data_IF_501326604793
#
_entry.id   IF_501326604793
#
_cell.length_a   1.000
_cell.length_b   1.000
_cell.length_c   1.000
_cell.angle_alpha   90.00
_cell.angle_beta   90.00
_cell.angle_gamma   90.00
#
_symmetry.space_group_name_H-M   'P 1'
#
loop_
_entity.id
_entity.type
_entity.pdbx_description
1 polymer ?
#
# COMPACT_ATOMS: atom_id res chain seq x y z
N UNK A 1 42.87 -58.93 32.91
CA UNK A 1 41.51 -60.39 32.40
C UNK A 1 40.91 -59.94 31.67
N UNK A 2 40.75 -60.79 30.59
CA UNK A 2 39.79 -60.20 29.20
C UNK A 2 39.40 -59.24 28.92
N UNK A 3 40.03 -58.57 27.74
CA UNK A 3 38.86 -58.40 26.29
C UNK A 3 38.34 -59.55 25.40
N UNK A 4 36.90 -58.49 25.41
CA UNK A 4 36.05 -59.12 24.00
C UNK A 4 35.28 -58.77 23.71
N UNK A 5 34.69 -57.98 22.44
CA UNK A 5 34.63 -58.58 21.00
C UNK A 5 33.34 -58.93 20.34
N UNK A 6 33.64 -58.55 19.50
CA UNK A 6 32.28 -58.68 18.17
C UNK A 6 31.09 -57.76 18.38
N UNK A 7 30.82 -56.84 17.35
CA UNK A 7 30.39 -57.40 15.57
C UNK A 7 29.24 -57.93 15.55
N UNK A 8 28.27 -57.81 14.52
CA UNK A 8 27.51 -58.12 13.41
C UNK A 8 26.24 -58.83 13.90
N UNK A 9 24.81 -58.04 13.33
CA UNK A 9 24.70 -58.14 11.87
C UNK A 9 23.44 -57.56 11.50
N UNK A 10 23.22 -56.85 10.61
CA UNK A 10 22.03 -56.36 9.53
C UNK A 10 20.72 -57.06 9.71
N UNK A 11 19.54 -56.45 9.10
CA UNK A 11 18.48 -56.65 9.03
C UNK A 11 17.57 -56.54 9.23
N UNK A 12 16.23 -56.05 9.01
CA UNK A 12 15.34 -55.75 7.43
C UNK A 12 14.64 -54.37 8.44
N UNK A 13 14.51 -53.28 7.54
CA UNK A 13 14.00 -52.69 6.32
C UNK A 13 12.12 -53.39 6.40
N UNK A 14 11.76 -52.52 6.61
CA UNK A 14 10.08 -52.04 5.55
C UNK A 14 8.97 -51.89 6.85
N UNK A 15 7.86 -51.19 6.32
CA UNK A 15 6.73 -50.39 6.85
C UNK A 15 6.83 -49.92 8.50
N UNK A 16 6.73 -48.68 8.70
CA UNK A 16 5.03 -48.72 8.65
C UNK A 16 5.52 -46.49 8.29
N UNK A 17 5.47 -46.24 7.46
CA UNK A 17 3.65 -46.01 6.62
C UNK A 17 2.68 -44.57 7.34
N UNK A 18 3.22 -43.34 6.47
CA UNK A 18 2.25 -42.65 6.44
C UNK A 18 1.46 -42.26 7.32
N UNK A 19 1.47 -41.76 8.08
CA UNK A 19 0.70 -40.74 9.28
C UNK A 19 1.32 -39.53 9.87
N UNK A 20 0.85 -37.83 9.32
CA UNK A 20 1.35 -36.75 9.78
C UNK A 20 2.27 -35.97 8.75
N UNK A 21 1.57 -35.98 7.80
CA UNK A 21 1.78 -34.80 6.67
C UNK A 21 0.44 -35.02 5.86
N UNK A 22 -0.68 -34.46 6.28
CA UNK A 22 -1.76 -34.42 5.24
C UNK A 22 -2.69 -33.80 6.43
N UNK A 23 -2.38 -32.15 6.57
CA UNK A 23 -3.58 -31.39 7.07
C UNK A 23 -3.44 -29.82 7.05
N UNK A 24 -1.89 -29.75 5.96
CA UNK A 24 -1.73 -27.89 5.67
C UNK A 24 -1.51 -28.04 4.05
N UNK A 25 -2.31 -29.05 3.36
CA UNK A 25 -2.04 -29.45 2.04
C UNK A 25 -3.75 -29.16 1.72
N UNK A 26 -4.91 -28.65 2.75
CA UNK A 26 -6.19 -28.77 2.01
C UNK A 26 -7.15 -27.56 2.31
N UNK A 27 -5.59 -26.32 2.06
CA UNK A 27 -6.43 -25.36 2.21
C UNK A 27 -6.19 -24.18 1.08
N UNK A 28 -5.11 -24.86 0.25
CA UNK A 28 -4.74 -24.14 -0.81
C UNK A 28 -4.73 -25.09 -2.19
N UNK A 29 -5.94 -25.45 -1.93
CA UNK A 29 -6.45 -26.20 -3.36
C UNK A 29 -7.80 -26.09 -3.76
N UNK A 30 -8.35 -25.56 -2.90
CA UNK A 30 -10.17 -24.97 -3.05
C UNK A 30 -10.46 -23.46 -3.74
N UNK A 31 -9.57 -23.23 -3.89
CA UNK A 31 -9.62 -21.80 -5.27
C UNK A 31 -9.52 -21.55 -6.70
N UNK A 32 -9.14 -23.45 -7.17
CA UNK A 32 -8.28 -23.62 -8.62
C UNK A 32 -9.69 -23.85 -9.34
N UNK A 33 -10.68 -23.99 -9.34
CA UNK A 33 -11.02 -24.08 -10.63
C UNK A 33 -12.55 -23.36 -10.24
N UNK A 34 -12.48 -22.07 -10.93
CA UNK A 34 -13.76 -21.21 -11.48
C UNK A 34 -13.06 -20.49 -12.77
N UNK A 35 -12.62 -20.70 -13.44
CA UNK A 35 -12.25 -19.72 -14.71
C UNK A 35 -13.37 -20.86 -16.06
N UNK A 36 -14.30 -19.95 -16.14
CA UNK A 36 -14.87 -19.58 -17.50
C UNK A 36 -16.63 -18.84 -17.63
N UNK A 37 -16.48 -17.52 -17.21
CA UNK A 37 -17.89 -16.63 -17.04
C UNK A 37 -17.11 -15.24 -17.52
N UNK A 38 -15.90 -15.27 -18.70
CA UNK A 38 -16.52 -14.12 -19.50
C UNK A 38 -17.46 -13.39 -19.41
N UNK A 39 -18.51 -12.68 -18.58
CA UNK A 39 -19.34 -11.66 -18.84
C UNK A 39 -18.17 -9.79 -18.85
N UNK A 40 -18.50 -9.91 -20.13
CA UNK A 40 -18.09 -8.35 -20.36
C UNK A 40 -19.55 -7.79 -20.29
N UNK A 41 -19.52 -7.58 -18.75
CA UNK A 41 -21.10 -6.76 -18.25
C UNK A 41 -20.48 -5.89 -16.98
N UNK A 42 -19.78 -5.19 -17.37
CA UNK A 42 -20.10 -4.25 -16.39
C UNK A 42 -19.51 -2.70 -17.10
N UNK A 43 -20.48 -2.25 -17.99
CA UNK A 43 -20.55 -1.44 -18.85
C UNK A 43 -21.83 -0.62 -18.39
N UNK A 44 -21.54 0.51 -17.72
CA UNK A 44 -22.88 1.15 -17.83
C UNK A 44 -23.89 1.20 -16.44
N UNK A 45 -23.87 1.78 -15.78
CA UNK A 45 -25.17 2.20 -15.31
C UNK A 45 -25.51 1.78 -13.35
N UNK A 46 -24.59 2.20 -12.48
CA UNK A 46 -24.69 1.76 -11.45
C UNK A 46 -25.03 3.03 -10.50
N UNK A 47 -24.82 4.63 -11.03
CA UNK A 47 -25.33 6.05 -10.45
C UNK A 47 -26.18 5.69 -9.20
N UNK A 48 -26.31 5.96 -8.08
CA UNK A 48 -27.39 6.15 -7.56
C UNK A 48 -28.19 7.09 -7.79
N UNK A 49 -29.12 7.29 -6.83
CA UNK A 49 -30.48 8.32 -7.11
C UNK A 49 -29.77 9.60 -6.85
N UNK A 50 -30.03 10.88 -7.97
CA UNK A 50 -29.47 11.44 -7.38
C UNK A 50 -30.80 12.16 -6.19
N UNK A 51 -29.30 12.97 -5.24
CA UNK A 51 -29.47 13.05 -3.70
C UNK A 51 -29.81 15.05 -3.71
N UNK A 52 -28.54 15.38 -4.58
CA UNK A 52 -28.62 17.17 -4.29
C UNK A 52 -27.50 17.46 -5.57
N UNK A 53 -26.72 18.52 -4.69
CA UNK A 53 -25.54 19.29 -5.56
C UNK A 53 -24.73 19.80 -4.97
N UNK A 54 -23.74 20.11 -4.97
CA UNK A 54 -22.41 21.28 -4.63
C UNK A 54 -22.16 21.73 -5.95
N UNK A 55 -21.65 23.15 -5.23
CA UNK A 55 -20.84 24.17 -6.36
C UNK A 55 -19.41 23.79 -5.72
N UNK A 56 -18.48 22.86 -6.71
CA UNK A 56 -17.40 22.38 -7.00
C UNK A 56 -16.74 23.54 -8.05
N UNK A 57 -15.49 24.22 -7.55
CA UNK A 57 -14.43 24.96 -8.52
C UNK A 57 -15.87 26.05 -9.28
N UNK A 58 -17.10 26.51 -9.08
CA UNK A 58 -18.07 27.61 -9.48
C UNK A 58 -19.10 26.99 -10.18
N UNK A 59 -19.26 25.55 -10.26
CA UNK A 59 -19.95 24.87 -11.60
C UNK A 59 -20.38 24.08 -10.24
N UNK A 60 -22.33 23.64 -10.48
CA UNK A 60 -22.95 22.60 -10.11
C UNK A 60 -22.80 21.30 -10.05
N UNK A 61 -22.19 20.69 -9.14
CA UNK A 61 -22.12 19.10 -9.69
C UNK A 61 -23.17 18.26 -8.83
N UNK A 62 -23.57 17.42 -9.96
CA UNK A 62 -24.22 16.39 -8.94
C UNK A 62 -24.04 15.29 -7.75
N UNK A 63 -25.13 15.41 -7.51
CA UNK A 63 -24.42 14.40 -5.41
C UNK A 63 -25.52 12.90 -5.70
N UNK A 64 -24.91 12.05 -6.05
CA UNK A 64 -25.72 10.97 -5.85
C UNK A 64 -25.88 9.86 -4.57
N UNK A 65 -26.66 9.08 -4.02
CA UNK A 65 -26.27 8.30 -3.19
C UNK A 65 -25.65 6.86 -3.49
N UNK A 66 -25.05 6.19 -2.56
CA UNK A 66 -24.29 4.84 -3.18
C UNK A 66 -24.78 3.65 -2.67
N UNK A 67 -24.29 2.37 -3.19
CA UNK A 67 -24.63 1.16 -2.45
C UNK A 67 -24.59 1.42 -0.67
N UNK A 68 -23.20 2.46 -0.44
CA UNK A 68 -22.59 2.50 0.86
C UNK A 68 -23.60 3.47 1.88
N UNK A 69 -23.52 3.10 3.27
CA UNK A 69 -24.44 3.76 4.35
C UNK A 69 -23.29 5.00 4.18
N UNK A 70 -23.61 6.18 3.97
CA UNK A 70 -23.32 7.67 4.27
C UNK A 70 -21.89 8.32 3.21
N UNK A 71 -21.93 7.53 2.53
CA UNK A 71 -21.22 7.27 1.16
C UNK A 71 -21.60 8.18 -0.33
N UNK A 72 -21.35 9.10 -0.24
CA UNK A 72 -21.92 9.96 -2.09
C UNK A 72 -20.99 10.27 -3.18
N UNK A 73 -21.58 10.00 -4.37
CA UNK A 73 -21.09 9.72 -5.67
C UNK A 73 -21.06 11.60 -6.22
N UNK A 74 -19.81 11.75 -6.57
CA UNK A 74 -19.42 13.04 -7.49
C UNK A 74 -19.70 12.17 -9.02
N UNK A 75 -21.32 13.09 -9.58
CA UNK A 75 -21.16 12.98 -10.86
C UNK A 75 -21.59 11.51 -11.78
N UNK A 76 -21.54 11.20 -12.36
CA UNK A 76 -21.66 10.09 -13.08
C UNK A 76 -21.30 8.68 -13.67
N UNK A 77 -19.82 9.03 -13.09
CA UNK A 77 -18.37 7.96 -13.65
C UNK A 77 -18.77 6.96 -12.38
N UNK A 78 -19.27 6.60 -11.31
CA UNK A 78 -19.26 6.15 -10.55
C UNK A 78 -17.87 5.47 -9.47
N UNK A 79 -17.20 6.01 -10.40
CA UNK A 79 -15.71 5.77 -9.76
C UNK A 79 -15.23 7.10 -8.45
N UNK A 80 -16.01 8.22 -8.22
CA UNK A 80 -15.21 9.43 -7.40
C UNK A 80 -16.32 9.55 -6.38
N UNK A 81 -16.08 9.28 -5.22
CA UNK A 81 -17.63 9.00 -4.17
C UNK A 81 -16.28 9.49 -3.12
N UNK A 82 -16.95 10.39 -1.80
CA UNK A 82 -16.58 11.30 -0.40
C UNK A 82 -17.96 10.71 0.36
N UNK A 83 -17.16 11.11 1.78
CA UNK A 83 -18.06 10.98 3.02
C UNK A 83 -19.09 12.03 3.51
N UNK A 84 -20.34 11.18 3.68
CA UNK A 84 -21.21 12.01 3.56
C UNK A 84 -21.39 13.31 4.94
N UNK A 85 -20.44 13.16 5.71
CA UNK A 85 -20.57 13.65 7.08
C UNK A 85 -19.61 15.27 6.86
N UNK A 86 -19.16 15.01 5.72
CA UNK A 86 -18.62 16.39 5.13
C UNK A 86 -19.18 17.06 4.68
N UNK A 87 -20.46 16.44 4.46
CA UNK A 87 -21.60 17.83 4.59
C UNK A 87 -21.95 18.81 5.36
N UNK A 88 -22.05 19.91 5.68
CA UNK A 88 -22.34 20.25 7.23
C UNK A 88 -23.79 20.79 7.18
N UNK A 89 -24.31 21.44 5.75
CA UNK A 89 -25.88 21.44 6.00
C UNK A 89 -26.43 20.75 4.51
N UNK A 90 -27.41 21.06 4.38
CA UNK A 90 -28.13 20.68 2.94
C UNK A 90 -29.36 21.66 3.07
N UNK A 91 -29.29 22.47 2.31
CA UNK A 91 -30.38 23.45 2.15
C UNK A 91 -31.37 23.30 0.93
N UNK A 92 -32.62 23.85 1.26
CA UNK A 92 -33.62 23.72 0.39
C UNK A 92 -33.88 23.07 -0.64
N UNK A 93 -33.14 24.26 -1.00
CA UNK A 93 -32.74 23.70 -2.88
C UNK A 93 -32.16 22.29 -3.85
N UNK A 94 -31.78 21.78 -1.92
CA UNK A 94 -30.84 20.84 -2.69
C UNK A 94 -29.41 21.03 -2.52
N UNK A 95 -29.43 21.86 -2.67
CA UNK A 95 -27.63 22.46 -2.38
C UNK A 95 -27.13 21.82 -0.98
N UNK A 96 -25.89 21.13 -1.32
CA UNK A 96 -24.94 20.29 -0.05
C UNK A 96 -23.92 21.27 0.58
N UNK A 97 -23.93 21.52 1.31
CA UNK A 97 -22.42 22.40 1.85
C UNK A 97 -21.24 21.49 2.59
N UNK A 98 -20.38 21.90 2.39
CA UNK A 98 -19.10 21.46 3.21
C UNK A 98 -18.54 22.14 4.03
N UNK A 99 -18.06 21.76 5.06
CA UNK A 99 -17.12 22.61 5.85
C UNK A 99 -15.95 23.35 4.72
N UNK A 100 -15.31 24.18 5.50
CA UNK A 100 -14.34 25.68 4.53
C UNK A 100 -13.68 24.33 4.37
N UNK A 101 -12.81 23.71 5.04
CA UNK A 101 -11.09 22.58 4.60
C UNK A 101 -12.03 22.00 4.11
N UNK A 102 -12.84 21.00 3.94
CA UNK A 102 -13.31 20.33 2.96
C UNK A 102 -14.03 20.52 1.72
N UNK A 103 -14.33 21.90 1.47
CA UNK A 103 -14.69 22.34 0.80
C UNK A 103 -13.51 22.11 -0.20
N UNK A 104 -12.29 22.94 0.03
CA UNK A 104 -10.99 22.95 -1.00
C UNK A 104 -10.53 22.09 -0.92
N UNK A 105 -10.13 20.96 -0.26
CA UNK A 105 -9.38 19.63 -0.37
C UNK A 105 -10.25 18.82 -1.24
N UNK A 106 -11.96 18.81 -1.49
CA UNK A 106 -12.21 18.27 -2.45
C UNK A 106 -12.71 18.83 -3.80
N UNK A 107 -12.76 20.40 -3.69
CA UNK A 107 -12.73 21.40 -5.26
C UNK A 107 -11.33 20.79 -5.74
N UNK A 108 -10.83 21.04 -4.86
CA UNK A 108 -8.71 20.22 -5.65
C UNK A 108 -8.75 19.07 -6.33
N UNK A 109 -9.25 18.10 -5.63
CA UNK A 109 -9.26 16.61 -6.05
C UNK A 109 -9.86 16.38 -7.01
N UNK A 110 -11.30 16.95 -6.70
CA UNK A 110 -12.57 16.77 -7.96
C UNK A 110 -12.23 17.72 -9.38
N UNK A 111 -11.08 18.64 -9.13
CA UNK A 111 -10.99 19.52 -10.37
C UNK A 111 -9.79 18.38 -11.26
N UNK A 112 -8.83 18.35 -10.25
CA UNK A 112 -7.92 17.51 -11.02
C UNK A 112 -8.05 15.86 -11.12
N UNK A 113 -8.81 15.18 -10.62
CA UNK A 113 -9.64 14.30 -11.37
C UNK A 113 -10.35 14.47 -12.35
N UNK A 114 -11.38 15.59 -13.30
CA UNK A 114 -12.20 15.85 -14.05
C UNK A 114 -11.30 16.25 -15.03
N UNK A 115 -9.35 16.64 -15.21
CA UNK A 115 -8.51 17.11 -16.08
C UNK A 115 -7.47 15.73 -16.23
N UNK A 116 -7.69 14.35 -15.83
CA UNK A 116 -6.74 13.47 -15.82
C UNK A 116 -5.74 13.45 -14.94
N UNK A 117 -5.27 14.54 -13.71
CA UNK A 117 -4.18 14.73 -13.42
C UNK A 117 -3.87 14.54 -11.91
N UNK A 118 -4.72 14.03 -11.10
CA UNK A 118 -5.02 13.52 -10.15
C UNK A 118 -3.92 12.40 -9.93
N UNK A 119 -3.06 13.14 -8.80
CA UNK A 119 -1.50 11.87 -8.72
C UNK A 119 -1.89 11.56 -7.26
N UNK A 120 -1.95 10.14 -6.62
CA UNK A 120 -2.43 10.25 -5.04
C UNK A 120 -0.76 9.57 -4.59
N UNK A 121 -0.71 9.00 -3.47
CA UNK A 121 1.04 8.63 -2.98
C UNK A 121 0.78 8.27 -1.59
N UNK A 122 1.17 6.78 -1.34
CA UNK A 122 1.00 6.00 -0.72
C UNK A 122 2.36 5.79 -0.20
N UNK A 123 2.87 5.71 0.80
CA UNK A 123 4.24 5.10 1.74
C UNK A 123 3.64 3.43 2.34
N UNK A 124 4.58 2.87 1.78
CA UNK A 124 4.79 1.56 1.84
C UNK A 124 6.41 1.29 2.66
N UNK A 125 6.29 0.55 4.03
CA UNK A 125 7.22 0.23 4.86
C UNK A 125 7.70 -1.35 4.14
N UNK A 126 9.11 -1.15 4.20
CA UNK A 126 9.76 -2.48 3.69
C UNK A 126 9.39 -3.77 4.24
N UNK A 127 8.81 -3.33 5.19
CA UNK A 127 8.24 -5.02 6.50
C UNK A 127 6.87 -4.77 5.80
N UNK A 128 6.29 -3.94 5.05
CA UNK A 128 4.54 -4.20 5.41
C UNK A 128 4.24 -5.37 4.36
N UNK A 129 3.09 -5.81 4.50
CA UNK A 129 2.71 -7.08 4.32
C UNK A 129 2.45 -6.80 2.73
N UNK A 130 2.11 -6.01 2.01
CA UNK A 130 1.85 -5.79 0.82
C UNK A 130 2.78 -5.47 -0.31
N UNK A 131 4.73 -5.44 0.58
CA UNK A 131 5.60 -5.30 0.04
C UNK A 131 6.13 -6.17 -1.27
N UNK A 132 5.91 -7.74 -0.79
CA UNK A 132 6.54 -8.69 -1.72
C UNK A 132 5.32 -8.60 -2.52
N UNK A 133 3.72 -8.55 -2.71
CA UNK A 133 2.87 -8.39 -3.40
C UNK A 133 2.98 -7.79 -4.43
N UNK A 134 3.62 -6.16 -3.85
CA UNK A 134 3.94 -4.85 -5.21
C UNK A 134 5.10 -5.69 -5.79
N UNK A 135 6.52 -6.25 -5.08
CA UNK A 135 7.68 -6.39 -5.48
C UNK A 135 7.66 -7.80 -6.85
N UNK A 136 6.97 -8.79 -6.23
CA UNK A 136 7.06 -9.78 -6.61
C UNK A 136 5.56 -9.99 -8.00
N UNK A 137 4.15 -9.73 -7.80
CA UNK A 137 3.22 -9.62 -8.45
C UNK A 137 3.00 -8.33 -9.19
N UNK A 138 3.52 -7.22 -8.80
CA UNK A 138 2.69 -5.97 -9.45
C UNK A 138 1.48 -5.66 -8.77
N UNK A 139 1.31 -6.01 -7.46
CA UNK A 139 -0.31 -5.76 -6.15
C UNK A 139 -0.32 -4.97 -5.48
N UNK A 140 -0.34 -4.03 -5.50
CA UNK A 140 -0.89 -3.36 -4.17
C UNK A 140 -2.25 -3.86 -3.62
N UNK A 141 -2.50 -4.40 -2.65
CA UNK A 141 -3.36 -4.56 -1.59
C UNK A 141 -3.52 -4.09 -0.06
N UNK A 142 -4.60 -3.57 0.35
CA UNK A 142 -4.88 -2.97 1.37
C UNK A 142 -5.15 -4.41 2.29
N UNK A 143 -5.19 -4.29 3.56
CA UNK A 143 -4.70 -4.93 4.82
C UNK A 143 -6.18 -6.04 4.59
N UNK A 144 -7.40 -5.92 3.98
CA UNK A 144 -8.49 -6.63 3.91
C UNK A 144 -9.55 -6.59 2.69
N UNK A 145 -10.50 -7.56 2.33
CA UNK A 145 -11.26 -7.76 1.33
C UNK A 145 -12.52 -6.72 1.86
N UNK A 146 -12.34 -6.02 2.57
CA UNK A 146 -14.39 -5.59 2.71
C UNK A 146 -13.93 -4.32 1.71
N UNK A 147 -15.19 -4.71 1.10
CA UNK A 147 -15.40 -2.89 -0.02
C UNK A 147 -16.29 -2.44 0.54
N UNK A 148 -15.60 -1.57 1.26
CA UNK A 148 -16.20 0.02 2.12
C UNK A 148 -15.44 0.90 2.13
N UNK A 149 -15.67 2.49 1.74
CA UNK A 149 -14.25 3.28 1.26
C UNK A 149 -14.83 4.01 3.11
N UNK A 150 -13.71 3.58 3.57
CA UNK A 150 -13.23 4.11 5.31
C UNK A 150 -12.28 4.02 5.62
N UNK A 151 -12.19 4.84 6.97
CA UNK A 151 -10.78 4.93 7.15
C UNK A 151 -10.32 3.26 7.67
N UNK A 152 -9.06 3.34 7.52
CA UNK A 152 -7.96 1.83 7.62
C UNK A 152 -7.71 1.30 8.74
N UNK A 153 -7.67 2.95 9.82
CA UNK A 153 -7.39 2.81 11.02
C UNK A 153 -8.20 2.46 11.95
N UNK A 154 -8.29 1.20 12.32
CA UNK A 154 -9.80 1.05 12.98
C UNK A 154 -10.23 -0.59 12.74
N UNK A 155 -10.00 -1.44 12.08
CA UNK A 155 -10.07 -2.72 12.41
C UNK A 155 -10.85 -3.61 11.29
N UNK A 156 -12.00 -2.80 11.04
CA UNK A 156 -12.12 -2.94 9.63
C UNK A 156 -11.12 -3.13 8.44
N UNK A 157 -10.81 -4.80 8.19
CA UNK A 157 -10.03 -4.92 6.64
C UNK A 157 -10.41 -4.37 5.51
N UNK A 158 -10.74 -3.11 5.21
CA UNK A 158 -10.92 -2.75 4.22
C UNK A 158 -9.62 -2.19 3.00
N UNK A 159 -10.47 -3.44 1.56
CA UNK A 159 -9.72 -3.41 0.26
C UNK A 159 -9.32 -1.85 -0.29
N UNK A 160 -9.95 -0.53 0.17
CA UNK A 160 -9.79 0.85 0.01
C UNK A 160 -8.39 0.89 0.67
N UNK A 161 -7.23 1.43 0.08
CA UNK A 161 -5.71 1.72 0.44
C UNK A 161 -5.64 3.78 0.64
N UNK A 162 -5.28 3.61 1.71
CA UNK A 162 -5.23 5.53 2.55
C UNK A 162 -4.14 5.95 1.42
N UNK A 163 -4.38 7.20 0.96
CA UNK A 163 -3.28 7.87 0.06
C UNK A 163 -3.44 9.79 0.29
N UNK A 164 -2.47 9.84 0.32
CA UNK A 164 -2.38 11.91 0.16
C UNK A 164 -2.14 12.40 -1.83
N UNK A 165 -2.75 13.27 -1.43
CA UNK A 165 -3.12 13.81 -2.88
C UNK A 165 -1.60 14.37 -3.28
N UNK A 166 -0.68 13.66 -3.95
CA UNK A 166 0.27 14.40 -4.59
C UNK A 166 0.68 15.24 -4.79
N UNK A 167 -0.35 16.02 -5.07
CA UNK A 167 0.25 17.21 -5.87
C UNK A 167 0.37 18.13 -4.27
N UNK A 168 -0.05 18.10 -3.39
CA UNK A 168 -0.15 18.54 -2.05
C UNK A 168 1.27 19.01 -1.34
N UNK A 169 2.02 20.21 -0.69
CA UNK A 169 2.97 20.91 -0.42
C UNK A 169 3.00 19.34 0.90
N UNK A 170 4.61 18.82 0.70
CA UNK A 170 4.87 17.85 1.45
C UNK A 170 4.14 16.24 1.23
N UNK A 171 3.42 16.15 0.09
CA UNK A 171 2.93 14.67 -0.07
C UNK A 171 3.95 13.98 0.26
N UNK A 172 5.33 14.12 -0.75
CA UNK A 172 6.11 12.76 -0.46
C UNK A 172 6.47 12.89 0.99
N UNK A 173 7.07 13.83 1.90
CA UNK A 173 7.20 13.88 3.15
C UNK A 173 6.29 13.20 3.91
N UNK A 174 5.35 13.21 4.08
CA UNK A 174 4.43 12.55 4.66
C UNK A 174 4.30 11.35 4.32
N UNK A 175 4.38 10.87 3.08
CA UNK A 175 3.71 9.47 1.93
C UNK A 175 5.23 8.41 2.59
N UNK A 176 6.60 9.49 2.77
CA UNK A 176 7.64 9.14 3.25
C UNK A 176 8.04 8.83 4.42
N UNK A 177 7.12 9.49 5.23
CA UNK A 177 6.87 9.36 7.09
C UNK A 177 5.93 8.02 7.45
N UNK A 178 5.01 7.72 7.01
CA UNK A 178 4.61 6.34 6.49
C UNK A 178 5.38 5.68 6.57
N UNK A 179 6.02 5.50 5.21
CA UNK A 179 6.72 4.30 4.99
C UNK A 179 8.06 3.76 6.19
N UNK A 180 8.26 4.94 6.78
CA UNK A 180 8.86 4.55 7.70
C UNK A 180 8.57 4.49 9.19
N UNK A 181 7.47 5.12 9.03
CA UNK A 181 6.60 4.55 10.87
C UNK A 181 6.31 3.48 11.56
N UNK A 182 6.17 2.19 9.79
CA UNK A 182 5.48 1.05 10.31
C UNK A 182 6.97 0.30 10.65
N UNK A 183 8.19 0.39 10.73
CA UNK A 183 9.37 -0.52 11.14
C UNK A 183 9.33 -1.04 12.42
N UNK A 184 9.74 -2.11 12.84
CA UNK A 184 10.03 -3.22 13.73
C UNK A 184 10.77 -2.31 14.91
N UNK A 185 10.77 -2.42 15.76
CA UNK A 185 11.56 -2.10 17.57
C UNK A 185 12.78 -2.26 17.00
N UNK A 186 13.59 -3.39 16.53
CA UNK A 186 14.78 -3.95 16.21
C UNK A 186 15.45 -3.17 15.07
N UNK A 187 14.78 -2.86 13.93
CA UNK A 187 14.94 -2.06 12.86
C UNK A 187 15.10 -0.86 13.28
N UNK A 188 14.48 0.23 14.08
CA UNK A 188 14.59 1.20 14.62
C UNK A 188 15.98 1.58 15.31
N UNK A 189 15.72 0.56 16.78
CA UNK A 189 17.13 0.48 17.14
C UNK A 189 18.51 0.63 16.24
N UNK A 190 18.57 -0.34 15.19
CA UNK A 190 19.64 -0.08 14.49
C UNK A 190 19.62 0.99 13.33
N UNK A 191 18.54 1.69 13.33
CA UNK A 191 18.60 2.82 12.62
C UNK A 191 18.93 4.38 13.54
N UNK A 192 19.14 3.67 14.67
CA UNK A 192 19.01 5.30 15.41
C UNK A 192 20.20 5.81 15.53
N UNK A 193 20.34 7.47 16.17
CA UNK A 193 21.20 7.88 16.05
C UNK A 193 22.71 8.05 16.50
N UNK A 194 22.98 6.64 17.43
CA UNK A 194 24.05 6.49 17.93
C UNK A 194 24.53 5.31 16.84
N UNK A 195 24.15 4.59 16.58
CA UNK A 195 24.84 4.02 15.24
C UNK A 195 23.84 3.99 13.96
N UNK A 196 23.90 5.41 13.19
CA UNK A 196 23.61 5.86 12.31
C UNK A 196 23.78 4.71 10.81
N UNK A 197 23.00 4.09 10.29
CA UNK A 197 23.44 3.51 8.62
C UNK A 197 22.79 4.23 7.83
N UNK A 198 23.10 4.69 6.58
CA UNK A 198 22.73 5.44 5.24
C UNK A 198 22.61 4.26 4.34
N UNK A 199 21.74 5.11 3.51
CA UNK A 199 21.41 4.61 2.27
C UNK A 199 20.77 3.06 2.64
N UNK A 200 20.18 2.31 3.37
CA UNK A 200 19.68 1.40 3.71
C UNK A 200 17.94 1.76 3.35
N UNK A 201 17.39 0.81 2.44
CA UNK A 201 15.54 0.74 2.00
C UNK A 201 15.04 0.69 3.20
N UNK A 202 14.17 1.91 3.46
CA UNK A 202 13.34 2.00 4.56
C UNK A 202 11.81 1.54 3.70
N UNK A 203 11.65 1.80 2.95
CA UNK A 203 10.21 1.23 2.33
C UNK A 203 10.13 2.44 0.64
N UNK A 204 8.98 2.43 0.18
CA UNK A 204 8.38 2.95 -1.54
C UNK A 204 7.28 3.84 -1.18
N UNK A 205 7.74 4.86 -1.99
CA UNK A 205 6.02 5.59 -2.16
C UNK A 205 5.80 5.01 -3.46
N UNK A 206 4.68 4.68 -3.55
CA UNK A 206 3.61 4.46 -4.42
C UNK A 206 2.93 5.86 -4.99
N UNK A 207 2.87 5.90 -6.28
CA UNK A 207 2.23 6.54 -7.01
C UNK A 207 1.11 6.12 -8.24
N UNK A 208 -0.37 6.61 -7.56
CA UNK A 208 -1.49 6.17 -8.19
C UNK A 208 -1.99 7.66 -8.78
N UNK A 209 -2.41 7.27 -10.52
CA UNK A 209 -2.84 8.44 -11.63
C UNK A 209 -4.19 7.95 -11.65
N UNK A 210 -5.03 9.28 -11.07
CA UNK A 210 -6.40 9.04 -11.15
C UNK A 210 -6.72 9.64 -11.87
N UNK A 211 -7.97 9.84 -12.33
CA UNK A 211 -9.03 10.27 -13.48
C UNK A 211 -10.63 10.29 -13.82
N UNK A 212 -11.39 11.28 -14.59
CA UNK A 212 -12.43 10.57 -15.06
C UNK A 212 -12.30 9.53 -16.32
N UNK A 213 -10.86 9.31 -16.74
CA UNK A 213 -11.29 8.84 -17.89
C UNK A 213 -9.99 7.07 -17.38
N UNK A 214 -9.25 7.48 -16.18
CA UNK A 214 -8.76 6.77 -15.27
C UNK A 214 -9.88 5.22 -14.96
N UNK A 215 -8.82 4.38 -14.79
CA UNK A 215 -9.89 3.15 -14.09
C UNK A 215 -10.15 2.76 -12.38
N UNK A 216 -9.09 3.87 -11.88
CA UNK A 216 -9.12 4.08 -10.19
C UNK A 216 -10.39 4.32 -9.58
N UNK A 217 -10.77 4.15 -8.88
CA UNK A 217 -12.43 4.35 -7.60
C UNK A 217 -11.27 5.12 -6.83
N UNK A 218 -11.74 6.24 -6.57
CA UNK A 218 -11.36 7.33 -5.59
C UNK A 218 -12.26 7.45 -5.06
N UNK A 219 -11.69 7.53 -3.00
CA UNK A 219 -12.79 8.39 -2.37
C UNK A 219 -12.06 9.34 -1.20
N UNK A 220 -12.91 10.28 -1.46
CA UNK A 220 -12.29 11.33 -0.60
C UNK A 220 -13.14 10.97 0.98
N UNK A 221 -12.15 10.78 2.04
CA UNK A 221 -12.59 11.15 3.61
C UNK A 221 -12.72 11.80 3.79
N UNK A 222 -11.24 12.65 3.43
CA UNK A 222 -10.89 14.50 3.92
C UNK A 222 -10.00 14.46 3.63
N UNK A 223 -9.14 16.14 3.64
CA UNK A 223 -8.22 16.84 2.94
C UNK A 223 -7.10 15.69 3.36
N UNK A 224 -6.51 15.34 4.64
CA UNK A 224 -5.30 14.73 4.58
C UNK A 224 -4.96 13.01 4.23
N UNK A 225 -6.49 12.34 4.07
CA UNK A 225 -6.85 11.23 3.80
C UNK A 225 -7.86 10.95 2.37
N UNK A 226 -7.52 10.19 1.43
CA UNK A 226 -8.12 9.84 -0.01
C UNK A 226 -7.87 8.51 -0.12
N UNK A 227 -8.44 7.39 -0.54
CA UNK A 227 -8.98 6.17 -0.66
C UNK A 227 -8.58 6.24 -2.43
N UNK A 228 -8.05 5.08 -2.54
CA UNK A 228 -8.01 4.09 -3.71
C UNK A 228 -8.23 2.73 -3.33
N UNK A 229 -9.49 2.45 -4.37
CA UNK A 229 -10.17 0.80 -4.13
C UNK A 229 -8.83 -0.14 -4.87
N UNK A 230 -8.70 -1.16 -3.71
CA UNK A 230 -7.61 -2.31 -4.27
C UNK A 230 -8.25 -3.21 -4.42
N UNK A 231 -7.61 -4.36 -4.73
CA UNK A 231 -6.18 -4.68 -5.11
C UNK A 231 -5.95 -3.96 -6.50
N UNK A 232 -4.68 -2.75 -6.48
CA UNK A 232 -4.30 -2.61 -7.73
C UNK A 232 -3.45 -3.01 -8.41
N UNK A 233 -3.41 -3.27 -9.63
CA UNK A 233 -1.97 -3.76 -10.33
C UNK A 233 -1.48 -2.76 -10.96
N UNK A 234 -0.21 -3.33 -11.52
CA UNK A 234 1.02 -2.36 -11.90
C UNK A 234 0.99 -1.34 -13.49
N UNK A 235 0.02 -1.58 -13.64
CA UNK A 235 -0.56 -0.58 -14.48
C UNK A 235 -1.38 0.31 -14.23
N UNK A 236 -1.62 0.51 -13.47
CA UNK A 236 -2.82 1.61 -12.25
C UNK A 236 -1.86 2.32 -11.61
N UNK A 237 -0.44 1.74 -11.08
CA UNK A 237 0.11 2.36 -9.92
C UNK A 237 1.45 2.42 -10.59
N UNK A 238 2.54 2.95 -9.88
CA UNK A 238 4.10 2.93 -10.44
C UNK A 238 4.67 3.38 -8.79
N UNK A 239 6.00 2.47 -9.04
CA UNK A 239 6.49 2.96 -7.79
C UNK A 239 7.69 4.11 -7.98
N UNK A 240 7.09 5.65 -7.21
CA UNK A 240 7.94 6.88 -7.63
C UNK A 240 9.06 7.20 -6.95
N UNK A 241 9.36 6.42 -5.88
CA UNK A 241 10.25 6.72 -4.75
C UNK A 241 10.61 5.52 -4.06
N UNK A 242 12.04 5.62 -3.70
CA UNK A 242 12.63 4.13 -2.64
C UNK A 242 12.73 5.51 -1.47
N UNK A 243 12.11 5.26 -0.13
CA UNK A 243 12.75 5.78 0.94
C UNK A 243 13.80 5.18 1.54
N UNK A 244 14.76 5.89 1.81
CA UNK A 244 16.30 5.25 2.24
C UNK A 244 16.36 6.43 3.42
N UNK A 245 17.39 5.06 4.35
CA UNK A 245 18.11 5.88 5.63
C UNK A 245 19.12 7.05 5.12
N UNK A 246 18.85 8.27 5.55
CA UNK A 246 19.93 9.55 5.42
C UNK A 246 20.31 10.51 6.81
N UNK A 247 21.71 9.87 6.57
CA UNK A 247 22.43 10.09 8.30
C UNK A 247 22.65 11.64 8.37
N UNK A 248 22.49 12.44 6.91
CA UNK A 248 22.59 13.52 6.65
C UNK A 248 21.52 14.43 7.02
N UNK A 249 20.31 13.98 7.18
CA UNK A 249 19.12 14.51 6.82
C UNK A 249 18.90 14.48 8.29
N UNK A 250 18.44 16.02 9.13
CA UNK A 250 17.75 16.03 10.50
C UNK A 250 17.06 14.95 10.53
N UNK A 251 15.70 14.28 9.75
CA UNK A 251 14.05 13.55 9.77
C UNK A 251 14.97 11.91 9.62
N UNK A 252 16.52 11.57 9.82
CA UNK A 252 16.74 10.54 9.37
C UNK A 252 16.37 9.75 8.21
N UNK A 253 16.11 10.80 7.21
CA UNK A 253 15.63 9.85 6.24
C UNK A 253 15.66 10.04 4.76
N UNK A 254 15.68 10.14 3.65
CA UNK A 254 15.25 10.41 2.26
C UNK A 254 14.37 9.76 1.43
N UNK A 255 14.04 10.39 0.44
CA UNK A 255 13.07 9.47 -0.36
C UNK A 255 14.10 10.33 -1.80
N UNK A 256 14.52 8.98 -2.96
CA UNK A 256 15.18 9.02 -3.88
C UNK A 256 14.01 8.30 -5.11
N UNK A 257 14.11 9.75 -6.02
CA UNK A 257 13.36 9.15 -7.28
C UNK A 257 13.88 7.53 -7.41
N UNK A 258 12.65 7.03 -8.38
CA UNK A 258 13.14 5.60 -8.77
C UNK A 258 12.74 5.50 -10.21
N UNK A 259 13.34 5.19 -10.89
CA UNK A 259 13.05 4.66 -12.71
C UNK A 259 13.35 3.36 -12.62
N UNK A 260 13.85 2.71 -12.40
CA UNK A 260 13.22 0.77 -12.42
C UNK A 260 12.05 0.20 -12.59
N UNK A 261 12.20 -0.44 -13.77
CA UNK A 261 10.88 -1.08 -14.38
C UNK A 261 10.27 -2.51 -13.87
N UNK A 262 12.29 -3.00 -13.70
CA UNK A 262 12.27 -4.77 -13.46
C UNK A 262 12.16 -4.93 -11.67
N UNK A 263 10.81 -4.93 -10.82
CA UNK A 263 11.06 -4.56 -9.19
C UNK A 263 11.40 -5.70 -8.78
N UNK A 264 11.03 -6.89 -8.92
CA UNK A 264 11.58 -8.41 -8.62
C UNK A 264 13.29 -8.61 -9.11
N UNK A 265 13.78 -7.81 -9.45
CA UNK A 265 15.61 -8.04 -10.09
C UNK A 265 15.78 -6.51 -9.22
N UNK A 266 15.40 -5.40 -8.90
CA UNK A 266 15.83 -4.26 -8.96
C UNK A 266 15.58 -3.67 -7.41
N UNK A 267 14.48 -4.61 -6.96
CA UNK A 267 13.89 -4.37 -5.22
C UNK A 267 13.90 -5.39 -4.53
N UNK A 268 14.54 -5.90 -2.94
CA UNK A 268 14.68 -6.99 -2.48
C UNK A 268 13.92 -7.28 -1.79
N UNK A 269 13.18 -8.17 -0.85
CA UNK A 269 12.27 -9.25 -0.19
C UNK A 269 12.14 -8.02 0.81
N UNK A 270 10.77 -8.27 1.36
CA UNK A 270 10.13 -7.16 2.28
C UNK A 270 11.57 -7.81 3.69
N UNK A 271 11.71 -6.89 4.77
CA UNK A 271 11.94 -6.77 5.81
C UNK A 271 11.44 -7.46 6.45
N UNK A 272 12.07 -8.12 8.00
CA UNK A 272 11.26 -9.04 8.84
C UNK A 272 10.32 -8.47 9.34
N UNK A 273 9.08 -8.68 9.03
CA UNK A 273 7.97 -8.70 10.11
C UNK A 273 8.16 -9.09 11.88
N UNK A 274 8.51 -8.67 12.29
CA UNK A 274 8.42 -8.90 13.55
C UNK A 274 7.40 -8.12 14.80
N UNK A 275 6.14 -8.84 14.75
CA UNK A 275 5.01 -7.59 15.55
C UNK A 275 5.36 -8.24 17.49
N UNK A 276 6.18 -8.82 17.58
CA UNK A 276 6.20 -9.36 18.84
C UNK A 276 7.20 -8.76 20.01
N UNK A 277 8.46 -8.15 19.42
CA UNK A 277 9.53 -7.51 19.34
C UNK A 277 10.12 -8.21 20.39
N UNK A 278 10.41 -9.71 20.33
CA UNK A 278 10.54 -10.71 21.28
C UNK A 278 11.99 -11.44 21.03
N UNK A 279 12.13 -11.58 19.83
CA UNK A 279 13.47 -11.57 19.18
C UNK A 279 15.05 -11.40 19.35
N UNK A 280 15.56 -11.46 20.53
CA UNK A 280 16.62 -11.27 20.97
C UNK A 280 17.59 -11.27 20.16
N UNK A 281 19.16 -11.43 20.66
CA UNK A 281 20.29 -11.98 19.77
C UNK A 281 20.12 -11.91 18.19
N UNK A 282 19.49 -12.99 18.10
CA UNK A 282 18.89 -14.01 16.92
C UNK A 282 18.18 -13.01 15.89
N UNK A 283 17.24 -11.92 16.45
CA UNK A 283 16.18 -10.61 15.93
C UNK A 283 17.24 -9.59 15.00
N UNK A 284 18.44 -9.55 16.36
CA UNK A 284 19.42 -8.13 16.03
C UNK A 284 20.08 -8.45 14.53
N UNK A 285 20.62 -9.99 14.71
CA UNK A 285 21.69 -10.38 13.36
C UNK A 285 20.65 -10.47 12.19
N UNK A 286 20.08 -11.08 11.99
CA UNK A 286 18.64 -11.17 10.82
C UNK A 286 18.17 -9.66 10.43
N UNK A 287 18.34 -8.52 11.41
CA UNK A 287 17.99 -7.00 11.03
C UNK A 287 18.97 -7.05 10.55
N UNK A 288 20.25 -7.17 10.82
CA UNK A 288 21.63 -6.02 10.91
C UNK A 288 22.03 -6.96 9.30
N UNK A 289 21.95 -8.21 8.93
CA UNK A 289 21.75 -8.95 7.49
C UNK A 289 21.33 -8.30 6.60
N UNK A 290 19.81 -7.87 6.55
CA UNK A 290 19.14 -7.37 5.96
C UNK A 290 19.47 -6.09 5.68
N UNK A 291 19.59 -5.28 6.65
CA UNK A 291 20.13 -3.57 6.46
C UNK A 291 21.67 -3.73 5.73
N UNK A 292 22.58 -4.45 5.63
CA UNK A 292 23.66 -4.52 4.81
C UNK A 292 23.36 -5.07 3.17
N UNK A 293 22.67 -5.73 3.21
CA UNK A 293 22.21 -6.06 1.92
C UNK A 293 21.68 -5.17 1.23
N UNK A 294 20.29 -4.71 2.07
CA UNK A 294 19.97 -3.10 1.66
C UNK A 294 20.61 -2.16 1.08
N UNK A 295 21.32 -1.99 1.97
CA UNK A 295 22.61 -0.61 1.27
C UNK A 295 23.74 -1.07 0.20
N UNK A 296 24.06 -2.60 0.10
CA UNK A 296 24.60 -3.45 -0.75
C UNK A 296 23.29 -2.39 -1.80
N UNK A 297 22.27 -3.34 -1.93
CA UNK A 297 20.88 -3.44 -3.20
C UNK A 297 20.96 -1.19 -3.76
N UNK A 298 20.78 -0.57 -2.71
CA UNK A 298 20.85 1.09 -2.79
C UNK A 298 21.86 1.21 -3.50
N UNK A 299 23.17 0.94 -3.20
CA UNK A 299 24.37 1.18 -4.21
C UNK A 299 24.30 0.73 -5.18
N UNK A 300 23.86 -0.58 -5.90
CA UNK A 300 24.02 -1.13 -6.84
C UNK A 300 23.01 -0.38 -8.44
N UNK A 301 21.98 -0.11 -7.46
CA UNK A 301 20.73 0.90 -8.15
C UNK A 301 21.23 2.37 -8.62
N UNK A 302 22.13 2.72 -7.54
CA UNK A 302 22.47 4.03 -7.66
C UNK A 302 23.41 3.73 -9.11
N UNK A 303 24.55 3.16 -8.58
CA UNK A 303 25.84 3.05 -10.14
C UNK A 303 24.99 1.97 -11.21
N UNK A 304 23.90 1.81 -11.11
CA UNK A 304 23.03 1.64 -12.02
C UNK A 304 22.21 2.82 -12.89
N UNK A 305 22.28 3.80 -12.53
CA UNK A 305 21.54 4.80 -12.15
C UNK A 305 20.04 4.92 -12.75
N UNK A 306 19.29 3.88 -11.76
CA UNK A 306 18.03 3.94 -11.50
C UNK A 306 17.90 4.59 -9.99
N UNK A 307 18.29 5.21 -9.34
CA UNK A 307 17.95 6.12 -8.06
C UNK A 307 18.81 7.37 -8.29
N UNK A 308 17.93 8.64 -8.21
CA UNK A 308 18.28 9.80 -8.37
C UNK A 308 18.04 10.32 -6.82
N UNK A 309 18.75 11.36 -6.36
CA UNK A 309 18.18 12.58 -5.19
C UNK A 309 17.87 13.86 -6.54
N UNK A 310 16.63 14.28 -5.98
CA UNK A 310 16.17 15.26 -6.59
C UNK A 310 17.51 16.29 -6.23
N UNK A 311 18.09 16.81 -6.73
CA UNK A 311 18.68 18.23 -6.87
C UNK A 311 18.14 19.38 -6.88
N UNK A 312 17.78 19.85 -5.89
CA UNK A 312 17.13 21.27 -4.75
C UNK A 312 17.44 22.51 -6.15
#
# INVERSE_FOLDING_TARGET
MKAVGACLCEKEVFRIGRHIMFSALNKALSSFTHRVGMSNQEAAGSGGRPIGHMSLNGAAVEVKSTQWPNVYQLGDSGRLTFSADLVSHRAANGEMLLSHDNAEGLARMYGEWQEDRLTLMRGISSNHFSWDGIVMNGLAASEGSDDFPGATMGGSGSRWLPTSMGSSDGALMTSSGIAIGNHNQTMRAAMSASQPQDNVLLGMVLRFDAGANQNLAVHFLNPGEILVKGPVENQDFAISHLVVSDVSNPAGFGAMRYEGTAWDADLMPAALYDPSGKHGETGRQVTQDWMDRSAAKMNELQQRRLLWRDVD
#
